data_IF_643088686546
#
_entry.id   IF_643088686546
#
_cell.length_a   1.000
_cell.length_b   1.000
_cell.length_c   1.000
_cell.angle_alpha   90.00
_cell.angle_beta   90.00
_cell.angle_gamma   90.00
#
_symmetry.space_group_name_H-M   'P 1'
#
loop_
_entity.id
_entity.type
_entity.pdbx_description
1 polymer ?
#
# COMPACT_ATOMS: atom_id res chain seq x y z
N UNK A 1 -20.98 -27.97 -40.85
CA UNK A 1 -19.46 -26.91 -40.83
C UNK A 1 -20.30 -25.52 -40.03
N UNK A 2 -20.09 -25.47 -39.34
CA UNK A 2 -20.06 -24.34 -38.24
C UNK A 2 -19.98 -22.67 -39.20
N UNK A 3 -20.61 -22.11 -39.43
CA UNK A 3 -20.60 -20.68 -40.29
C UNK A 3 -20.35 -19.61 -38.83
N UNK A 4 -18.92 -18.57 -39.03
CA UNK A 4 -19.32 -17.80 -38.16
C UNK A 4 -18.83 -16.32 -38.88
N UNK A 5 -20.24 -15.63 -38.73
CA UNK A 5 -20.04 -14.21 -38.94
C UNK A 5 -19.00 -13.04 -38.37
N UNK A 6 -17.64 -12.67 -39.11
CA UNK A 6 -16.77 -11.71 -38.95
C UNK A 6 -17.37 -10.49 -39.13
N UNK A 7 -16.86 -8.98 -38.31
CA UNK A 7 -17.32 -7.48 -38.61
C UNK A 7 -15.79 -7.30 -38.85
N UNK A 8 -16.02 -6.94 -40.83
CA UNK A 8 -14.61 -6.71 -41.73
C UNK A 8 -14.95 -4.62 -41.24
N UNK A 9 -13.59 -4.37 -40.73
CA UNK A 9 -13.38 -2.75 -40.23
C UNK A 9 -12.84 -1.85 -40.79
N UNK A 10 -12.42 -2.35 -42.12
CA UNK A 10 -11.71 -1.82 -43.33
C UNK A 10 -12.51 -1.08 -44.23
N UNK A 11 -13.84 -0.91 -43.92
CA UNK A 11 -14.67 -0.44 -44.89
C UNK A 11 -14.89 0.85 -44.63
N UNK A 12 -14.73 1.62 -43.24
CA UNK A 12 -15.08 2.72 -42.19
C UNK A 12 -14.46 4.01 -43.28
N UNK A 13 -14.07 4.04 -44.33
CA UNK A 13 -12.97 5.25 -44.67
C UNK A 13 -13.73 6.22 -45.62
N UNK A 14 -15.43 6.59 -45.42
CA UNK A 14 -16.47 7.20 -46.37
C UNK A 14 -16.91 8.34 -46.03
N UNK A 15 -16.27 9.38 -46.04
CA UNK A 15 -17.27 10.45 -45.18
C UNK A 15 -18.34 10.68 -45.77
N UNK A 16 -19.72 10.31 -44.73
CA UNK A 16 -21.24 10.81 -44.90
C UNK A 16 -21.62 10.45 -43.74
N UNK A 17 -22.43 11.32 -43.11
CA UNK A 17 -22.70 11.86 -41.74
C UNK A 17 -24.06 10.87 -41.39
N UNK A 18 -24.14 9.81 -41.81
CA UNK A 18 -24.72 8.88 -41.72
C UNK A 18 -24.08 7.23 -41.37
N UNK A 19 -23.86 6.83 -40.44
CA UNK A 19 -22.74 6.20 -40.01
C UNK A 19 -23.47 4.92 -39.88
N UNK A 20 -23.54 3.67 -40.66
CA UNK A 20 -24.78 2.85 -40.92
C UNK A 20 -23.55 1.80 -41.44
N UNK A 21 -22.70 1.53 -40.36
CA UNK A 21 -21.35 0.15 -40.50
C UNK A 21 -22.20 -0.99 -41.53
N UNK A 22 -21.99 -0.79 -42.90
CA UNK A 22 -22.68 -2.37 -43.66
C UNK A 22 -21.54 -3.23 -43.26
N UNK A 23 -22.38 -4.37 -42.60
CA UNK A 23 -21.95 -5.77 -42.34
C UNK A 23 -22.00 -6.20 -43.97
N UNK A 24 -21.26 -6.83 -44.38
CA UNK A 24 -21.31 -7.75 -45.68
C UNK A 24 -21.82 -9.07 -45.23
N UNK A 25 -22.98 -9.61 -46.03
CA UNK A 25 -23.07 -10.48 -45.02
C UNK A 25 -23.33 -11.78 -46.82
N UNK A 26 -23.29 -12.80 -45.89
CA UNK A 26 -23.61 -13.95 -46.87
C UNK A 26 -24.67 -14.18 -47.46
N UNK A 27 -25.26 -15.10 -48.76
CA UNK A 27 -26.46 -14.60 -49.10
C UNK A 27 -27.60 -15.60 -48.56
N UNK A 28 -28.70 -15.22 -47.79
CA UNK A 28 -29.79 -15.94 -47.16
C UNK A 28 -30.02 -15.41 -45.59
N UNK A 29 -29.64 -14.63 -45.09
CA UNK A 29 -30.06 -14.25 -43.91
C UNK A 29 -30.77 -12.52 -43.68
N UNK A 30 -31.88 -12.52 -43.17
CA UNK A 30 -32.30 -11.59 -43.00
C UNK A 30 -32.09 -10.25 -42.01
N UNK A 31 -31.71 -9.22 -42.81
CA UNK A 31 -31.07 -7.96 -42.15
C UNK A 31 -31.43 -8.06 -40.41
N UNK A 32 -30.63 -7.91 -40.13
CA UNK A 32 -31.13 -7.54 -38.30
C UNK A 32 -30.12 -6.53 -38.40
N UNK A 33 -30.97 -5.22 -38.41
CA UNK A 33 -30.76 -3.64 -38.26
C UNK A 33 -30.81 -3.83 -37.08
N UNK A 34 -29.12 -3.52 -36.43
CA UNK A 34 -29.08 -3.31 -34.95
C UNK A 34 -28.90 -1.73 -35.16
N UNK A 35 -30.06 -1.15 -34.03
CA UNK A 35 -30.24 0.40 -34.33
C UNK A 35 -28.93 0.97 -33.17
N UNK A 36 -28.08 1.81 -33.21
CA UNK A 36 -27.03 2.18 -32.54
C UNK A 36 -27.44 2.02 -31.43
N UNK A 37 -28.37 2.74 -30.25
CA UNK A 37 -28.86 2.19 -29.15
C UNK A 37 -28.84 0.90 -29.01
N UNK A 38 -29.37 -0.15 -29.87
CA UNK A 38 -29.24 -1.91 -29.56
C UNK A 38 -27.82 -2.06 -29.56
N UNK A 39 -26.93 -1.87 -30.46
CA UNK A 39 -25.04 -1.90 -30.34
C UNK A 39 -24.89 -1.34 -29.64
N UNK A 40 -24.79 0.05 -28.78
CA UNK A 40 -24.30 0.35 -27.26
C UNK A 40 -24.57 -0.42 -26.52
N UNK A 41 -25.95 -1.15 -26.54
CA UNK A 41 -27.08 -1.71 -25.00
C UNK A 41 -25.89 -3.16 -25.23
N UNK A 42 -25.29 -3.86 -26.18
CA UNK A 42 -24.58 -5.35 -26.58
C UNK A 42 -23.32 -5.26 -25.95
N UNK A 43 -22.50 -3.83 -26.73
CA UNK A 43 -21.56 -3.50 -26.13
C UNK A 43 -20.90 -3.32 -24.87
N UNK A 44 -22.42 -3.05 -24.35
CA UNK A 44 -22.25 -2.84 -22.76
C UNK A 44 -22.54 -3.74 -22.34
N UNK A 45 -23.48 -4.54 -22.50
CA UNK A 45 -23.80 -5.81 -22.13
C UNK A 45 -22.58 -6.82 -21.85
N UNK A 46 -22.02 -6.78 -23.35
CA UNK A 46 -20.65 -7.87 -23.21
C UNK A 46 -19.07 -7.69 -22.44
N UNK A 47 -19.10 -6.11 -22.38
CA UNK A 47 -18.02 -5.56 -22.11
C UNK A 47 -18.19 -4.71 -20.44
N UNK A 48 -19.58 -4.53 -19.85
CA UNK A 48 -19.73 -4.31 -18.59
C UNK A 48 -19.85 -5.43 -17.65
N UNK A 49 -19.73 -6.84 -17.78
CA UNK A 49 -19.97 -7.94 -17.12
C UNK A 49 -18.38 -8.58 -17.13
N UNK A 50 -17.04 -8.22 -17.64
CA UNK A 50 -15.87 -8.45 -17.67
C UNK A 50 -14.93 -7.28 -17.76
N UNK A 51 -14.10 -7.24 -16.97
CA UNK A 51 -13.27 -6.62 -17.22
C UNK A 51 -12.62 -6.39 -18.75
N UNK A 52 -12.12 -5.80 -19.37
CA UNK A 52 -11.45 -6.15 -20.57
C UNK A 52 -10.07 -6.45 -19.98
N UNK A 53 -9.90 -8.18 -20.36
CA UNK A 53 -8.31 -8.60 -20.02
C UNK A 53 -7.31 -7.97 -20.66
N UNK A 54 -6.94 -7.03 -20.67
CA UNK A 54 -5.80 -6.25 -21.05
C UNK A 54 -4.29 -7.34 -21.32
N UNK A 55 -4.46 -8.21 -21.83
CA UNK A 55 -2.99 -9.09 -22.04
C UNK A 55 -1.77 -8.49 -21.28
N UNK A 56 -1.26 -8.40 -20.06
CA UNK A 56 -0.03 -7.46 -19.50
C UNK A 56 -0.79 -6.54 -19.03
N UNK A 57 -2.03 -6.12 -17.99
CA UNK A 57 -2.61 -5.16 -17.41
C UNK A 57 -3.79 -4.99 -16.93
N UNK A 58 -4.92 -6.19 -17.44
CA UNK A 58 -6.24 -5.64 -16.79
C UNK A 58 -6.46 -6.87 -15.62
N UNK A 59 -6.46 -6.02 -14.46
CA UNK A 59 -6.03 -7.33 -12.86
C UNK A 59 -7.47 -7.88 -12.76
N UNK A 60 -8.61 -7.15 -13.48
CA UNK A 60 -10.10 -7.93 -12.97
C UNK A 60 -10.21 -7.08 -12.19
N UNK A 61 -9.49 -6.23 -11.04
CA UNK A 61 -9.64 -6.02 -9.57
C UNK A 61 -10.67 -4.42 -9.45
N UNK A 62 -11.48 -4.70 -8.14
CA UNK A 62 -12.44 -3.67 -7.87
C UNK A 62 -11.74 -2.69 -7.12
N UNK A 63 -10.42 -2.71 -6.60
CA UNK A 63 -9.78 -1.58 -6.00
C UNK A 63 -8.36 -1.37 -6.79
N UNK A 64 -7.81 -0.05 -6.47
CA UNK A 64 -6.24 -0.16 -6.12
C UNK A 64 -5.22 -0.94 -5.64
N UNK A 65 -5.59 -1.48 -4.72
CA UNK A 65 -4.84 -2.03 -3.81
C UNK A 65 -4.92 -3.46 -4.27
N UNK A 66 -5.94 -4.29 -4.80
CA UNK A 66 -6.43 -5.55 -5.49
C UNK A 66 -5.50 -5.79 -6.57
N UNK A 67 -5.52 -4.05 -7.34
CA UNK A 67 -4.66 -4.15 -8.81
C UNK A 67 -3.04 -4.64 -8.39
N UNK A 68 -2.23 -3.28 -7.77
CA UNK A 68 -1.22 -3.27 -7.05
C UNK A 68 -0.58 -5.13 -6.85
N UNK A 69 -1.93 -5.80 -5.86
CA UNK A 69 -1.46 -6.97 -5.53
C UNK A 69 -1.03 -8.19 -6.43
N UNK A 70 -2.35 -7.84 -7.35
CA UNK A 70 -2.41 -8.75 -8.88
C UNK A 70 -1.25 -8.52 -9.54
N UNK A 71 -0.62 -7.46 -9.56
CA UNK A 71 0.35 -7.10 -10.18
C UNK A 71 2.35 -6.97 -10.17
N UNK A 72 1.85 -7.60 -8.63
CA UNK A 72 2.80 -7.34 -7.89
C UNK A 72 4.08 -5.79 -7.73
N UNK A 73 3.10 -5.07 -7.91
CA UNK A 73 3.62 -3.64 -7.16
C UNK A 73 3.40 -3.27 -5.76
N UNK A 74 3.75 -2.33 -5.04
CA UNK A 74 3.92 -1.77 -3.73
C UNK A 74 2.52 -1.19 -3.86
N UNK A 75 1.85 -1.10 -2.27
CA UNK A 75 0.73 0.43 -2.36
C UNK A 75 1.01 1.18 -0.83
N UNK A 76 0.85 2.31 -1.45
CA UNK A 76 0.74 3.23 -0.14
C UNK A 76 -0.52 2.99 1.19
N UNK A 77 -0.14 2.60 2.44
CA UNK A 77 -0.95 2.67 3.01
C UNK A 77 -1.93 3.64 3.98
N UNK A 78 -0.61 4.70 4.17
CA UNK A 78 -0.61 5.58 4.88
C UNK A 78 0.58 6.64 4.47
N UNK A 79 0.20 7.83 4.33
CA UNK A 79 1.57 9.08 4.48
C UNK A 79 0.78 10.23 5.62
N UNK A 80 1.91 10.69 5.88
CA UNK A 80 1.13 12.10 6.73
C UNK A 80 1.32 13.27 5.65
N UNK A 81 0.22 13.95 6.33
CA UNK A 81 0.52 15.25 5.48
C UNK A 81 1.27 16.68 5.63
N UNK A 82 1.66 16.30 7.15
CA UNK A 82 2.08 17.20 8.07
C UNK A 82 2.68 16.61 9.41
N UNK A 83 3.39 17.52 10.22
CA UNK A 83 4.01 16.87 11.25
C UNK A 83 2.74 16.31 12.49
N UNK A 84 2.94 15.08 13.26
CA UNK A 84 2.13 14.78 13.99
C UNK A 84 2.56 14.18 15.66
N UNK A 85 1.41 14.82 16.42
CA UNK A 85 0.91 15.71 16.09
C UNK A 85 1.16 17.21 16.04
N UNK A 86 0.46 17.59 15.61
CA UNK A 86 0.64 19.10 14.68
C UNK A 86 1.64 19.79 16.14
N UNK A 87 1.44 19.95 17.20
CA UNK A 87 2.67 20.56 17.87
C UNK A 87 3.19 19.12 18.70
N UNK A 88 4.78 19.43 19.19
CA UNK A 88 5.66 18.56 19.67
C UNK A 88 4.80 17.79 20.98
N UNK A 89 4.53 16.77 21.35
CA UNK A 89 4.71 15.73 22.23
C UNK A 89 6.03 16.30 23.28
N UNK A 90 5.11 16.24 24.16
CA UNK A 90 5.94 17.05 25.69
C UNK A 90 4.92 16.61 27.08
N UNK A 91 5.76 16.86 28.30
CA UNK A 91 4.96 17.00 29.79
C UNK A 91 4.46 15.91 29.95
N UNK A 92 4.54 14.54 29.72
CA UNK A 92 4.36 13.25 30.02
C UNK A 92 5.88 12.49 29.48
N UNK A 93 5.81 11.26 30.62
CA UNK A 93 7.03 10.06 30.04
C UNK A 93 6.31 8.70 29.63
N UNK A 94 5.27 9.13 29.99
CA UNK A 94 3.95 7.82 29.38
C UNK A 94 4.94 7.68 27.77
N UNK A 95 4.88 6.09 27.43
CA UNK A 95 4.45 5.91 25.63
C UNK A 95 3.53 6.55 24.87
N UNK A 96 3.34 7.76 23.88
CA UNK A 96 2.42 8.10 23.90
C UNK A 96 2.27 7.78 21.91
N UNK A 97 0.96 7.19 21.30
CA UNK A 97 1.03 7.40 20.10
C UNK A 97 0.91 8.59 19.52
N UNK A 98 1.69 8.86 18.48
CA UNK A 98 1.61 10.13 17.79
C UNK A 98 0.80 9.86 16.38
N UNK A 99 1.21 8.45 15.53
CA UNK A 99 -0.01 8.27 14.18
C UNK A 99 -0.30 6.65 14.62
N UNK A 100 -1.35 6.01 13.89
CA UNK A 100 -1.69 4.85 13.57
C UNK A 100 -2.03 4.86 12.27
N UNK A 101 -1.36 3.63 11.74
CA UNK A 101 -1.58 3.23 9.99
C UNK A 101 -2.43 1.87 10.06
N UNK A 102 -3.64 1.91 9.95
CA UNK A 102 -4.24 0.40 9.54
C UNK A 102 -3.55 -0.43 8.62
N UNK A 103 -3.12 -1.72 9.09
CA UNK A 103 -2.56 -2.44 8.20
C UNK A 103 -3.81 -3.22 7.88
N UNK A 104 -4.50 -4.04 6.51
CA UNK A 104 -5.19 -4.46 6.03
C UNK A 104 -5.29 -6.03 6.44
N UNK A 105 -6.10 -6.38 6.74
CA UNK A 105 -6.49 -7.99 7.09
C UNK A 105 -5.58 -8.79 5.33
N UNK A 106 -4.85 -9.29 5.77
CA UNK A 106 -3.56 -10.22 4.42
C UNK A 106 -3.40 -9.27 3.74
N UNK A 107 -3.04 -8.33 3.30
CA UNK A 107 -2.32 -7.06 2.90
C UNK A 107 -0.97 -7.76 2.66
N UNK A 108 -0.13 -7.88 3.57
CA UNK A 108 1.07 -8.79 3.46
C UNK A 108 1.20 -9.85 2.61
N UNK A 109 0.56 -10.90 3.10
CA UNK A 109 0.37 -12.37 2.42
C UNK A 109 1.66 -13.19 3.33
N UNK A 110 2.26 -14.32 3.05
CA UNK A 110 2.62 -15.04 3.87
C UNK A 110 4.56 -14.56 3.72
N UNK A 111 4.58 -13.87 2.75
CA UNK A 111 6.38 -13.56 2.09
C UNK A 111 5.98 -12.44 1.78
N UNK A 112 5.06 -11.34 2.23
CA UNK A 112 5.02 -9.87 2.16
C UNK A 112 5.56 -9.49 2.98
N UNK A 113 5.94 -7.60 2.84
CA UNK A 113 6.95 -6.97 3.80
C UNK A 113 5.81 -5.25 4.29
N UNK A 114 6.20 -4.29 5.26
CA UNK A 114 6.18 -3.60 5.26
C UNK A 114 7.21 -2.24 4.54
N UNK A 115 7.35 -1.41 4.08
CA UNK A 115 8.24 -0.22 3.51
C UNK A 115 7.76 0.59 4.67
N UNK A 116 8.69 1.26 5.65
CA UNK A 116 8.60 2.17 6.35
C UNK A 116 9.35 3.38 6.84
N UNK A 117 9.20 4.60 6.54
CA UNK A 117 9.86 5.63 6.23
C UNK A 117 9.37 6.37 7.40
N UNK A 118 9.87 7.18 7.75
CA UNK A 118 9.76 8.12 9.18
C UNK A 118 10.51 9.56 9.07
N UNK A 119 10.49 10.71 9.45
CA UNK A 119 11.39 11.33 10.00
C UNK A 119 10.83 12.07 11.22
N UNK A 120 11.82 12.24 12.14
CA UNK A 120 11.10 13.06 13.70
C UNK A 120 12.30 14.33 13.65
N UNK A 121 11.72 14.84 14.43
CA UNK A 121 12.30 15.61 15.25
C UNK A 121 12.02 15.98 16.64
N UNK A 122 13.13 16.60 17.48
CA UNK A 122 13.16 16.43 18.95
C UNK A 122 14.26 17.66 19.18
N UNK A 123 14.16 17.59 20.58
CA UNK A 123 14.38 18.44 21.83
C UNK A 123 16.01 17.91 21.62
N UNK A 124 17.34 18.81 21.29
CA UNK A 124 18.63 18.37 21.13
C UNK A 124 19.04 18.74 23.32
N UNK A 125 19.19 17.65 23.46
CA UNK A 125 18.75 17.60 25.40
C UNK A 125 19.82 16.61 25.89
N UNK A 126 20.43 16.39 26.88
CA UNK A 126 20.91 15.16 27.54
C UNK A 126 19.90 14.48 27.98
N UNK A 127 18.40 14.60 28.15
CA UNK A 127 17.53 13.93 28.53
C UNK A 127 16.99 12.75 27.13
N UNK A 128 16.72 11.64 27.58
CA UNK A 128 16.71 10.85 26.62
C UNK A 128 15.02 11.12 25.83
N UNK A 129 14.87 10.58 24.62
CA UNK A 129 13.96 10.21 24.23
C UNK A 129 13.64 8.96 23.26
N UNK A 130 12.53 8.11 23.82
CA UNK A 130 12.44 6.75 22.61
C UNK A 130 11.47 7.00 21.98
N UNK A 131 11.72 7.23 20.24
CA UNK A 131 11.13 6.84 19.37
C UNK A 131 10.57 5.20 19.13
N UNK A 132 9.59 4.98 18.76
CA UNK A 132 9.50 3.53 18.36
C UNK A 132 8.36 3.20 17.15
N UNK A 133 8.39 2.41 16.42
CA UNK A 133 7.31 2.01 15.45
C UNK A 133 6.60 0.13 16.29
N UNK A 134 5.84 0.13 16.36
CA UNK A 134 4.88 -1.33 16.80
C UNK A 134 4.18 -1.47 15.79
N UNK A 135 4.28 -3.09 15.68
CA UNK A 135 3.11 -3.37 14.77
C UNK A 135 1.85 -3.93 15.77
N UNK A 136 0.66 -3.90 15.57
CA UNK A 136 -0.22 -4.37 16.73
C UNK A 136 -0.61 -3.73 18.23
N UNK A 137 -0.66 -2.23 17.92
CA UNK A 137 -0.82 -1.05 18.39
C UNK A 137 0.05 -0.94 19.56
N UNK A 138 -0.20 -0.30 20.66
CA UNK A 138 0.92 0.17 21.93
C UNK A 138 1.21 -0.81 22.61
N UNK A 139 0.73 -1.82 22.83
CA UNK A 139 1.32 -3.06 23.25
C UNK A 139 1.96 -3.90 22.20
N UNK A 140 2.03 -3.66 20.76
CA UNK A 140 2.82 -4.41 19.62
C UNK A 140 4.28 -5.05 19.87
N UNK A 141 4.25 -5.61 18.82
CA UNK A 141 6.10 -5.93 18.71
C UNK A 141 6.45 -4.41 18.02
N UNK A 142 8.08 -4.41 18.57
CA UNK A 142 8.46 -3.36 18.22
C UNK A 142 9.17 -3.89 17.04
N UNK A 143 8.84 -2.97 16.37
CA UNK A 143 9.48 -2.73 14.84
C UNK A 143 11.07 -1.69 14.73
N UNK A 144 10.56 -0.47 15.35
CA UNK A 144 11.72 0.14 15.61
C UNK A 144 11.75 0.68 17.34
N UNK A 145 12.95 0.83 17.66
CA UNK A 145 13.31 1.13 19.00
C UNK A 145 14.52 2.13 18.80
N UNK A 146 14.55 3.67 19.03
CA UNK A 146 15.57 4.41 19.31
C UNK A 146 15.69 5.53 20.18
N UNK A 147 16.43 4.69 20.78
CA UNK A 147 17.04 6.06 21.94
C UNK A 147 17.75 7.22 21.18
N UNK A 148 17.06 8.70 21.67
CA UNK A 148 18.15 9.89 21.51
C UNK A 148 17.81 10.76 21.75
N UNK A 149 18.88 11.86 22.28
CA UNK A 149 19.36 12.82 22.87
C UNK A 149 19.95 13.98 22.75
N UNK A 150 20.85 13.80 22.58
CA UNK A 150 21.94 15.17 21.81
C UNK A 150 22.00 15.17 20.49
N UNK A 151 21.05 14.94 19.40
CA UNK A 151 20.89 15.16 18.04
C UNK A 151 19.46 15.69 18.49
N UNK A 152 19.11 16.11 16.78
CA UNK A 152 18.29 17.06 16.89
C UNK A 152 16.60 16.14 15.88
N UNK A 153 17.53 15.21 15.11
CA UNK A 153 16.73 14.69 14.00
C UNK A 153 16.96 13.39 13.58
N UNK A 154 16.16 12.57 13.33
CA UNK A 154 16.04 10.88 12.99
C UNK A 154 15.18 10.90 11.70
N UNK A 155 15.90 9.80 11.14
CA UNK A 155 15.57 9.27 9.59
C UNK A 155 15.66 7.85 9.72
N UNK A 156 14.24 7.10 9.52
CA UNK A 156 14.06 5.77 9.59
C UNK A 156 13.66 5.22 8.32
N UNK A 157 14.57 4.62 7.46
CA UNK A 157 13.75 3.36 6.28
C UNK A 157 14.34 2.21 7.43
N UNK A 158 12.63 1.08 7.24
CA UNK A 158 12.26 -0.25 7.69
C UNK A 158 11.67 -0.87 6.81
N UNK A 159 11.99 -2.27 6.71
CA UNK A 159 11.51 -2.89 6.24
C UNK A 159 11.33 -4.26 7.51
N UNK A 160 9.56 -4.24 7.41
CA UNK A 160 9.22 -5.59 8.32
C UNK A 160 8.75 -6.70 8.00
N UNK A 161 8.77 -8.08 7.32
CA UNK A 161 8.37 -8.88 6.45
C UNK A 161 7.80 -9.91 7.17
N UNK A 162 7.04 -10.54 6.69
CA UNK A 162 6.29 -11.90 7.11
C UNK A 162 7.71 -12.91 6.55
N UNK A 163 7.59 -14.18 7.44
CA UNK A 163 8.35 -14.92 7.13
C UNK A 163 8.10 -16.74 6.83
N UNK A 164 7.59 -16.74 5.60
CA UNK A 164 6.76 -18.06 5.09
C UNK A 164 5.34 -18.18 6.04
N UNK A 165 5.49 -17.08 6.92
CA UNK A 165 4.00 -17.30 7.58
C UNK A 165 3.49 -15.67 7.75
N UNK A 166 1.79 -15.57 8.17
CA UNK A 166 1.62 -14.65 8.01
C UNK A 166 1.64 -14.03 9.94
N UNK A 167 1.67 -15.20 10.47
CA UNK A 167 2.29 -15.01 12.24
C UNK A 167 3.44 -14.74 12.39
N UNK A 168 4.61 -15.07 11.92
CA UNK A 168 5.99 -14.64 12.22
C UNK A 168 6.87 -13.27 10.87
N UNK A 169 6.78 -12.40 11.75
CA UNK A 169 7.87 -11.55 11.15
C UNK A 169 8.77 -11.30 11.54
N UNK A 170 9.53 -11.35 10.34
CA UNK A 170 11.25 -10.55 10.36
C UNK A 170 11.68 -9.58 10.03
N UNK A 171 12.51 -8.64 10.64
CA UNK A 171 13.25 -7.46 10.06
C UNK A 171 14.59 -6.99 11.41
N UNK A 172 14.95 -5.56 10.89
CA UNK A 172 16.39 -5.30 11.45
C UNK A 172 15.46 -4.37 12.18
N UNK A 173 15.54 -4.23 13.92
CA UNK A 173 15.33 -3.33 15.06
C UNK A 173 16.12 -2.59 15.51
N UNK A 174 17.22 -2.82 15.68
CA UNK A 174 18.40 -2.61 16.25
C UNK A 174 18.37 -1.18 16.23
N UNK A 175 18.87 -0.22 17.58
CA UNK A 175 18.88 0.90 17.98
C UNK A 175 19.87 1.62 17.24
N UNK A 176 20.11 1.36 16.02
CA UNK A 176 21.13 1.97 15.11
C UNK A 176 20.38 3.22 14.56
N UNK A 177 21.39 4.45 14.99
CA UNK A 177 20.80 5.60 14.36
C UNK A 177 20.69 5.94 12.61
N UNK A 178 21.74 4.77 12.22
CA UNK A 178 21.83 4.41 10.76
C UNK A 178 20.75 3.29 10.27
N UNK A 179 19.78 3.96 9.80
CA UNK A 179 18.57 3.32 9.36
C UNK A 179 18.79 2.30 8.05
N UNK A 180 19.79 2.42 6.88
CA UNK A 180 20.42 1.70 6.11
C UNK A 180 21.52 1.04 5.96
N UNK A 181 22.25 -0.02 6.08
CA UNK A 181 23.50 -0.51 6.00
C UNK A 181 24.27 -0.29 7.65
N UNK A 182 23.22 -0.45 8.79
CA UNK A 182 24.66 -0.45 10.13
C UNK A 182 24.60 -2.14 10.28
N UNK A 183 25.88 -2.38 10.80
CA UNK A 183 26.12 -3.83 11.31
C UNK A 183 25.92 -3.70 12.86
N UNK A 184 25.28 -4.84 12.92
CA UNK A 184 25.19 -4.82 15.14
C UNK A 184 25.65 -5.94 15.21
N UNK A 185 25.90 -6.15 16.61
CA UNK A 185 26.57 -7.45 16.79
C UNK A 185 25.01 -8.31 17.51
N UNK A 186 23.97 -7.70 17.77
CA UNK A 186 22.46 -8.09 17.33
C UNK A 186 21.79 -9.15 16.39
N UNK A 187 21.15 -10.21 16.45
CA UNK A 187 20.37 -10.83 15.44
C UNK A 187 19.17 -9.99 14.85
N UNK A 188 18.49 -10.62 14.24
CA UNK A 188 17.45 -9.60 13.97
C UNK A 188 16.58 -9.63 14.55
N UNK A 189 15.60 -9.17 14.43
CA UNK A 189 14.46 -8.81 15.25
C UNK A 189 13.26 -10.14 14.48
N UNK A 190 12.51 -10.28 15.67
CA UNK A 190 11.53 -10.97 15.69
C UNK A 190 9.93 -9.96 15.88
N UNK A 191 8.73 -10.62 15.28
CA UNK A 191 7.57 -10.57 15.70
C UNK A 191 6.71 -11.93 15.22
N UNK A 192 5.12 -11.51 15.83
CA UNK A 192 4.28 -12.89 16.04
C UNK A 192 3.47 -12.33 15.89
N UNK A 193 2.86 -11.24 15.50
CA UNK A 193 1.30 -10.66 15.09
C UNK A 193 0.77 -11.19 13.72
N UNK A 194 -0.67 -11.38 13.81
CA UNK A 194 -1.17 -12.44 12.61
C UNK A 194 -1.58 -11.55 11.77
N UNK A 195 -0.99 -11.07 10.98
CA UNK A 195 -1.59 -10.02 9.46
C UNK A 195 -2.57 -10.53 8.44
N UNK A 196 -2.77 -12.10 8.92
CA UNK A 196 -4.05 -12.48 8.20
C UNK A 196 -4.98 -11.70 8.94
N UNK A 197 -5.06 -11.33 10.24
CA UNK A 197 -5.98 -10.11 11.01
C UNK A 197 -5.07 -8.80 10.48
N UNK A 198 -6.44 -7.88 10.35
CA UNK A 198 -6.02 -5.81 10.40
C UNK A 198 -4.94 -6.22 11.51
N UNK A 199 -4.31 -5.51 11.36
CA UNK A 199 -2.95 -4.73 12.46
C UNK A 199 -3.06 -3.22 12.40
N UNK A 200 -2.68 -2.84 13.29
CA UNK A 200 -2.11 -1.20 13.71
C UNK A 200 -1.00 -1.25 13.54
N UNK A 201 -0.10 -0.46 13.04
CA UNK A 201 1.20 0.17 12.92
C UNK A 201 0.91 1.65 13.36
N UNK A 202 1.64 1.57 14.52
CA UNK A 202 2.00 2.92 15.57
C UNK A 202 3.15 3.41 15.63
N UNK A 203 2.98 4.62 15.32
CA UNK A 203 4.27 5.70 15.67
C UNK A 203 4.33 6.34 17.20
N UNK A 204 5.14 5.96 18.02
CA UNK A 204 4.84 6.28 19.45
C UNK A 204 6.16 7.00 19.77
N UNK A 205 5.99 7.70 20.49
CA UNK A 205 7.20 8.30 21.64
C UNK A 205 7.16 8.58 23.07
N UNK A 206 8.29 7.93 23.95
CA UNK A 206 8.34 7.95 25.25
C UNK A 206 9.48 8.57 25.70
N UNK A 207 9.32 10.25 26.67
CA UNK A 207 10.50 10.88 27.23
C UNK A 207 10.89 10.46 28.40
N UNK A 208 11.86 10.41 28.59
CA UNK A 208 12.76 10.38 30.13
C UNK A 208 12.35 11.32 30.99
N UNK A 209 11.64 12.54 30.75
CA UNK A 209 11.30 13.59 31.53
C UNK A 209 10.51 14.71 30.51
N UNK A 210 9.43 15.02 31.95
CA UNK A 210 8.69 16.57 30.69
C UNK A 210 8.93 17.56 30.23
N UNK A 211 10.20 17.76 30.28
CA UNK A 211 11.12 19.02 30.16
C UNK A 211 11.81 18.88 28.50
N UNK A 212 11.58 17.53 27.77
CA UNK A 212 11.92 17.20 27.04
C UNK A 212 10.46 17.20 25.41
N UNK A 213 10.99 17.33 24.40
CA UNK A 213 10.13 17.04 23.19
C UNK A 213 10.44 16.11 22.11
N UNK A 214 9.31 15.87 21.56
CA UNK A 214 9.50 14.56 20.16
C UNK A 214 8.41 15.23 19.32
N UNK A 215 8.74 14.83 18.18
CA UNK A 215 7.54 14.84 17.04
C UNK A 215 7.88 14.45 15.98
N UNK A 216 6.90 13.45 15.24
CA UNK A 216 6.95 12.64 14.01
C UNK A 216 6.58 13.81 12.80
N UNK A 217 7.58 14.27 12.51
CA UNK A 217 7.41 15.19 10.85
C UNK A 217 6.69 14.30 10.00
N UNK A 218 7.30 13.65 9.40
CA UNK A 218 6.65 12.81 8.61
C UNK A 218 6.75 11.31 8.80
N UNK A 219 5.74 10.56 8.00
CA UNK A 219 6.23 9.13 7.02
C UNK A 219 5.31 8.85 6.35
N UNK A 220 5.54 7.53 5.64
CA UNK A 220 5.26 7.23 4.62
C UNK A 220 5.45 5.70 4.92
N UNK A 221 4.14 4.77 4.30
CA UNK A 221 4.19 3.31 4.88
C UNK A 221 3.70 2.60 3.46
N UNK A 222 4.51 1.74 3.46
CA UNK A 222 3.87 0.63 1.62
C UNK A 222 3.60 -0.76 2.07
N UNK A 223 3.02 -1.70 1.60
CA UNK A 223 2.67 -2.75 1.37
C UNK A 223 3.77 -3.22 0.54
N UNK A 224 4.35 -3.96 0.00
CA UNK A 224 5.23 -5.30 -0.34
C UNK A 224 4.13 -6.38 -0.44
N UNK A 225 3.65 -6.69 -1.83
CA UNK A 225 2.69 -8.12 -1.20
C UNK A 225 3.85 -9.09 -1.70
N UNK A 226 3.76 -10.00 -0.74
CA UNK A 226 4.30 -11.46 -1.30
C UNK A 226 3.30 -12.73 -0.48
N UNK A 227 3.04 -13.78 -1.91
CA UNK A 227 2.80 -14.86 -1.73
C UNK A 227 3.40 -15.59 -0.74
#
# INVERSE_FOLDING_TARGET
>A
MATYDYLDLTAAAAEDDAHVLPLQQTAGQQPRGWTLAALMTWIRAKFAATPLAVAGGGTGAASARAAAAALGFWHTLGKSAGPLPSSPHTGTTAETVLATVAIPAGAMGPNGALRITSLWQYTNSGTDKTLRIRLGGLAGDVVADAVVSTTRTWTDLRVWRNQNSQSAQVGYRTAATNAIAATTTVDFATGSKDTSAAQDLVFTAELASGSANAQLIAYHVEVLYGA
#
